data_IF_560338352411
#
_entry.id   IF_560338352411
#
_cell.length_a   1.000
_cell.length_b   1.000
_cell.length_c   1.000
_cell.angle_alpha   90.00
_cell.angle_beta   90.00
_cell.angle_gamma   90.00
#
_symmetry.space_group_name_H-M   'P 1'
#
loop_
_entity.id
_entity.type
_entity.pdbx_description
1 polymer ?
#
# COMPACT_ATOMS: atom_id res chain seq x y z
N UNK A 1 9.62 -6.39 -0.74
CA UNK A 1 8.58 -7.49 -1.48
C UNK A 1 8.07 -8.54 -0.63
N UNK A 2 8.82 -9.06 -0.35
CA UNK A 2 8.97 -10.63 0.14
C UNK A 2 7.70 -11.04 1.47
N UNK A 3 7.40 -9.52 2.25
CA UNK A 3 6.57 -9.40 3.23
C UNK A 3 5.14 -9.07 2.61
N UNK A 4 4.94 -8.43 1.69
CA UNK A 4 3.71 -8.43 0.93
C UNK A 4 3.12 -9.11 -0.01
N UNK A 5 4.26 -10.36 -0.37
CA UNK A 5 3.78 -11.60 -0.75
C UNK A 5 3.43 -12.61 -0.21
N UNK A 6 3.93 -12.13 1.66
CA UNK A 6 3.24 -12.85 2.45
C UNK A 6 1.93 -12.97 3.11
N UNK A 7 1.60 -11.26 3.18
CA UNK A 7 0.50 -10.60 3.55
C UNK A 7 -0.44 -11.24 2.85
N UNK A 8 -0.49 -11.37 1.53
CA UNK A 8 -1.35 -11.56 0.05
C UNK A 8 -1.56 -12.78 0.10
N UNK A 9 -0.55 -14.04 0.29
CA UNK A 9 -0.54 -15.70 0.30
C UNK A 9 -1.94 -15.44 1.47
N UNK A 10 -1.85 -15.07 2.61
CA UNK A 10 -2.74 -15.20 3.96
C UNK A 10 -3.96 -14.74 3.81
N UNK A 11 -4.10 -13.87 3.01
CA UNK A 11 -5.19 -13.72 2.75
C UNK A 11 -5.93 -13.95 1.45
N UNK A 12 -4.81 -14.73 0.76
CA UNK A 12 -5.94 -15.51 -0.46
C UNK A 12 -5.96 -14.35 -1.65
N UNK A 13 -5.43 -13.09 -2.02
CA UNK A 13 -5.33 -11.78 -2.39
C UNK A 13 -4.08 -12.30 -3.48
N UNK A 14 -5.03 -12.37 -4.63
CA UNK A 14 -4.25 -12.53 -6.01
C UNK A 14 -3.47 -12.32 -6.91
N UNK A 15 -3.04 -10.91 -7.38
CA UNK A 15 -3.10 -9.42 -8.28
C UNK A 15 -2.45 -9.90 -9.31
N UNK A 16 -2.98 -9.71 -10.39
CA UNK A 16 -2.59 -9.21 -11.64
C UNK A 16 -1.16 -9.11 -11.84
N UNK A 17 -0.25 -9.38 -13.12
CA UNK A 17 0.66 -8.73 -13.64
C UNK A 17 0.76 -7.20 -13.50
N UNK A 18 -0.06 -6.31 -14.17
CA UNK A 18 0.04 -4.89 -13.65
C UNK A 18 -0.33 -4.46 -12.79
N UNK A 19 -1.26 -4.87 -11.83
CA UNK A 19 -1.55 -4.72 -10.17
C UNK A 19 0.23 -4.57 -9.39
N UNK A 20 0.51 -5.86 -9.63
CA UNK A 20 1.87 -6.01 -9.26
C UNK A 20 2.79 -4.99 -9.43
N UNK A 21 2.92 -4.45 -10.98
CA UNK A 21 3.44 -4.12 -11.19
C UNK A 21 3.34 -2.67 -10.69
N UNK A 22 2.74 -1.75 -10.74
CA UNK A 22 1.77 -1.27 -10.15
C UNK A 22 2.32 -0.60 -8.13
N UNK A 23 2.03 -1.85 -7.81
CA UNK A 23 2.47 -1.99 -5.98
C UNK A 23 3.94 -1.70 -6.04
N UNK A 24 4.68 -2.41 -7.03
CA UNK A 24 6.34 -2.34 -6.86
C UNK A 24 6.61 -1.02 -7.20
N UNK A 25 6.22 -0.16 -8.16
CA UNK A 25 6.52 1.15 -8.19
C UNK A 25 5.79 1.88 -7.18
N UNK A 26 4.83 2.06 -6.51
CA UNK A 26 4.48 2.74 -5.52
C UNK A 26 5.77 2.29 -4.05
N UNK A 27 5.65 1.06 -3.88
CA UNK A 27 6.48 0.92 -2.50
C UNK A 27 8.24 1.32 -2.84
N UNK A 28 8.93 1.53 -4.41
CA UNK A 28 10.09 1.77 -4.43
C UNK A 28 9.78 3.51 -4.07
N UNK A 29 8.61 3.64 -4.58
CA UNK A 29 8.79 5.45 -4.15
C UNK A 29 8.93 5.47 -2.90
N UNK A 30 7.62 4.81 -2.04
CA UNK A 30 7.74 5.09 -0.57
C UNK A 30 9.49 4.88 0.28
N UNK A 31 10.21 3.66 -0.20
CA UNK A 31 11.29 3.48 -0.45
C UNK A 31 12.30 4.60 -0.46
N UNK A 32 12.20 5.24 -1.39
CA UNK A 32 12.97 6.67 -1.66
C UNK A 32 12.66 7.66 -0.81
N UNK A 33 11.15 8.00 -0.72
CA UNK A 33 11.20 8.75 0.31
C UNK A 33 11.10 8.60 2.14
N UNK A 34 11.57 7.48 2.02
CA UNK A 34 12.10 7.00 4.12
C UNK A 34 13.60 7.51 3.83
N UNK A 35 14.13 7.43 2.31
CA UNK A 35 15.76 7.91 2.69
C UNK A 35 15.81 9.23 2.47
N UNK A 36 15.14 10.14 1.92
CA UNK A 36 15.39 11.34 1.10
C UNK A 36 14.30 12.40 2.10
N UNK A 37 13.24 11.78 2.95
CA UNK A 37 12.31 12.46 3.70
C UNK A 37 11.33 13.78 2.74
N UNK A 38 11.40 12.56 1.59
CA UNK A 38 10.75 13.57 0.47
C UNK A 38 9.07 13.67 1.09
N UNK A 39 8.43 15.06 1.28
CA UNK A 39 6.95 14.74 1.48
C UNK A 39 5.95 14.59 0.84
N UNK A 40 4.89 13.33 1.21
CA UNK A 40 4.03 13.19 0.24
C UNK A 40 3.41 14.37 -0.32
N UNK A 41 2.25 14.67 -1.50
CA UNK A 41 1.41 15.50 -1.66
C UNK A 41 0.49 15.08 -1.04
N UNK A 42 -0.48 16.50 -0.96
CA UNK A 42 -1.55 16.64 -0.19
C UNK A 42 -2.61 15.47 -0.32
N UNK A 43 -3.03 14.60 0.60
CA UNK A 43 -4.16 14.25 0.19
C UNK A 43 -5.45 14.20 1.12
N UNK A 44 -6.38 14.20 0.89
CA UNK A 44 -7.83 14.46 1.77
C UNK A 44 -7.98 12.71 2.52
N UNK A 45 -8.21 12.54 3.70
CA UNK A 45 -8.76 11.28 3.91
C UNK A 45 -10.48 10.39 3.34
N UNK A 46 -11.10 11.37 3.06
CA UNK A 46 -12.54 11.27 2.74
C UNK A 46 -12.49 10.42 1.05
N UNK A 47 -11.45 10.62 0.84
CA UNK A 47 -10.94 9.88 -0.75
C UNK A 47 -11.03 8.41 -0.54
N UNK A 48 -10.47 7.97 0.47
CA UNK A 48 -10.63 6.44 0.91
C UNK A 48 -11.61 6.03 1.87
N UNK A 49 -12.71 6.76 1.78
CA UNK A 49 -14.19 5.98 2.85
C UNK A 49 -14.34 4.58 2.55
N UNK A 50 -14.12 4.43 1.01
CA UNK A 50 -14.63 3.40 0.14
C UNK A 50 -13.89 2.17 0.51
N UNK A 51 -12.38 2.54 0.93
CA UNK A 51 -11.41 1.23 1.15
C UNK A 51 -11.55 0.75 2.20
N UNK A 52 -11.48 -0.69 2.12
CA UNK A 52 -12.17 -1.83 3.27
C UNK A 52 -10.91 -1.65 4.58
N UNK A 53 -11.48 -1.93 5.28
CA UNK A 53 -10.77 -1.68 6.43
C UNK A 53 -9.34 -2.88 6.97
N UNK A 54 -9.82 -3.93 5.95
CA UNK A 54 -8.69 -5.38 5.67
C UNK A 54 -7.61 -4.76 4.76
N UNK A 55 -7.88 -3.90 3.44
CA UNK A 55 -6.80 -3.33 2.90
C UNK A 55 -6.07 -2.09 3.11
N UNK A 56 -6.91 -1.40 4.68
CA UNK A 56 -6.22 -0.29 5.53
C UNK A 56 -5.19 -0.92 6.00
N UNK A 57 -5.28 -2.14 6.44
CA UNK A 57 -4.98 -2.85 7.90
C UNK A 57 -3.63 -3.16 7.19
N UNK A 58 -3.67 -3.82 6.16
CA UNK A 58 -2.75 -4.37 5.23
C UNK A 58 -1.56 -3.62 4.66
N UNK A 59 -2.24 -2.55 4.64
CA UNK A 59 -1.39 -1.52 4.02
C UNK A 59 -0.33 -0.63 5.33
N UNK A 60 -1.28 -0.60 6.46
CA UNK A 60 -0.46 0.28 7.52
C UNK A 60 0.58 -0.86 7.82
N UNK A 61 0.40 -2.00 8.15
CA UNK A 61 1.59 -3.14 8.54
C UNK A 61 3.05 -2.99 7.49
N UNK A 62 2.72 -2.36 6.18
CA UNK A 62 4.05 -2.45 5.11
C UNK A 62 4.37 -0.92 5.47
N UNK A 63 3.66 0.08 5.69
CA UNK A 63 4.20 1.38 6.37
C UNK A 63 4.81 1.60 7.58
N UNK A 64 4.04 0.63 8.28
CA UNK A 64 5.37 0.61 9.75
C UNK A 64 6.59 -0.28 9.71
N UNK A 65 7.03 -0.90 8.40
CA UNK A 65 8.20 -1.40 8.55
C UNK A 65 9.09 -0.56 8.46
N UNK A 66 9.13 0.83 7.70
CA UNK A 66 10.02 2.11 6.89
C UNK A 66 10.00 2.80 8.39
N UNK A 67 8.58 3.01 9.27
CA UNK A 67 8.91 3.23 10.83
C UNK A 67 9.15 5.06 10.92
N UNK A 68 9.59 5.44 9.40
CA UNK A 68 9.55 7.17 9.14
C UNK A 68 8.45 7.45 8.48
N UNK A 69 7.80 6.68 7.58
CA UNK A 69 7.08 7.29 6.69
C UNK A 69 5.37 7.95 7.35
N UNK A 70 4.55 8.84 6.74
CA UNK A 70 3.48 9.38 7.24
C UNK A 70 2.36 8.77 6.96
N UNK A 71 1.35 8.78 8.06
CA UNK A 71 0.21 7.82 7.69
C UNK A 71 -0.25 7.41 6.79
N UNK A 72 -0.32 8.72 5.96
CA UNK A 72 -1.23 9.19 4.54
C UNK A 72 -0.60 8.21 3.40
N UNK A 73 0.53 7.65 3.76
CA UNK A 73 1.26 6.38 2.99
C UNK A 73 0.61 5.42 2.66
N UNK A 74 -0.45 4.71 4.33
CA UNK A 74 -0.85 3.72 4.32
C UNK A 74 -2.57 3.87 3.30
N UNK A 75 -2.76 5.15 3.67
CA UNK A 75 -3.96 5.57 2.55
C UNK A 75 -3.86 5.49 0.88
N UNK A 76 -2.79 5.95 0.36
CA UNK A 76 -2.54 5.41 -0.87
C UNK A 76 -1.89 4.36 -1.35
N UNK A 77 -1.65 3.51 -0.43
CA UNK A 77 -1.06 2.38 -0.36
C UNK A 77 -2.07 0.98 -0.24
N UNK A 78 -2.84 1.20 0.34
CA UNK A 78 -4.48 0.29 0.53
C UNK A 78 -4.79 0.17 -0.50
N UNK A 79 -5.31 1.28 -1.65
CA UNK A 79 -5.56 1.12 -2.77
C UNK A 79 -5.19 0.06 -3.72
N UNK A 80 -4.14 0.09 -3.38
CA UNK A 80 -3.32 -1.70 -4.35
C UNK A 80 -3.87 -2.74 -3.92
N UNK A 81 -3.68 -2.79 -2.63
CA UNK A 81 -4.61 -4.01 -1.60
C UNK A 81 -6.09 -4.06 -2.32
N UNK A 82 -6.73 -3.46 -2.03
CA UNK A 82 -8.51 -2.84 -2.14
C UNK A 82 -8.46 -3.62 -3.46
N UNK A 83 -7.41 -3.05 -4.54
CA UNK A 83 -7.91 -3.13 -5.99
C UNK A 83 -7.15 -4.77 -6.39
N UNK A 84 -6.07 -4.97 -5.62
CA UNK A 84 -5.76 -6.68 -5.59
C UNK A 84 -6.70 -7.52 -5.30
N UNK A 85 -7.77 -7.38 -3.86
CA UNK A 85 -8.63 -8.28 -3.39
C UNK A 85 -10.08 -8.28 -4.47
N UNK A 86 -10.10 -7.02 -4.81
CA UNK A 86 -11.41 -7.64 -5.44
C UNK A 86 -11.17 -7.80 -7.36
N UNK A 87 -9.71 -7.90 -7.53
CA UNK A 87 -9.63 -8.79 -8.92
C UNK A 87 -10.07 -9.25 -9.83
N UNK A 88 -11.06 -8.39 -10.58
CA UNK A 88 -11.80 -8.95 -11.60
C UNK A 88 -11.13 -9.57 -12.79
#
# INVERSE_FOLDING_TARGET
MAQITHLFAARNILPNPVQQQMLNSHVRAMALRSLTGEALPEVEADLFEDISAESMALAQQVVDLFGNLPKEEAWLLSVHFEVAKENE
#
